data_IF_263812245639
#
_entry.id   IF_263812245639
#
_cell.length_a   1.000
_cell.length_b   1.000
_cell.length_c   1.000
_cell.angle_alpha   90.00
_cell.angle_beta   90.00
_cell.angle_gamma   90.00
#
_symmetry.space_group_name_H-M   'P 1'
#
loop_
_entity.id
_entity.type
_entity.pdbx_description
1 polymer ?
#
# COMPACT_ATOMS: atom_id res chain seq x y z
N UNK A 1 17.52 33.50 0.64
CA UNK A 1 17.31 32.01 -0.34
C UNK A 1 15.68 31.89 -0.03
N UNK A 2 14.35 32.58 -0.59
CA UNK A 2 13.08 32.20 -0.06
C UNK A 2 12.74 30.92 -0.28
N UNK A 3 12.29 30.32 0.94
CA UNK A 3 11.79 28.72 0.76
C UNK A 3 10.38 29.25 0.24
N UNK A 4 10.04 28.68 -0.83
CA UNK A 4 8.50 28.63 -1.40
C UNK A 4 7.79 27.88 -0.65
N UNK A 5 7.33 28.29 0.32
CA UNK A 5 6.12 27.50 1.11
C UNK A 5 4.92 26.84 0.52
N UNK A 6 4.83 25.99 -0.47
CA UNK A 6 4.33 24.74 -1.29
C UNK A 6 3.57 24.33 0.13
N UNK A 7 2.67 24.94 0.88
CA UNK A 7 1.89 24.26 1.45
C UNK A 7 0.79 23.99 0.81
N UNK A 8 0.13 23.03 0.72
CA UNK A 8 -1.41 23.03 -0.12
C UNK A 8 -2.54 23.17 1.18
N UNK A 9 -3.69 23.32 0.88
CA UNK A 9 -4.72 23.74 1.79
C UNK A 9 -6.19 22.78 1.60
N UNK A 10 -6.72 22.14 2.56
CA UNK A 10 -7.83 21.66 1.83
C UNK A 10 -8.62 21.76 1.20
N UNK A 11 -8.81 23.53 1.18
CA UNK A 11 -9.88 24.51 0.25
C UNK A 11 -9.52 23.86 -1.13
N UNK A 12 -8.26 24.13 -1.55
CA UNK A 12 -7.36 24.04 -2.56
C UNK A 12 -7.44 22.39 -2.85
N UNK A 13 -7.42 21.61 -2.44
CA UNK A 13 -7.59 20.24 -2.19
C UNK A 13 -9.16 19.88 -3.13
N UNK A 14 -9.89 20.60 -2.18
CA UNK A 14 -11.16 20.12 -3.02
C UNK A 14 -11.90 20.89 -4.10
N UNK A 15 -11.36 22.07 -4.35
CA UNK A 15 -11.76 22.98 -5.65
C UNK A 15 -10.78 22.57 -6.36
N UNK A 16 -9.61 21.88 -6.72
CA UNK A 16 -9.06 21.10 -7.82
C UNK A 16 -10.03 20.48 -8.41
N UNK A 17 -9.87 20.98 -10.36
CA UNK A 17 -10.48 20.49 -11.19
C UNK A 17 -9.77 19.44 -12.40
N UNK A 18 -10.23 18.69 -12.79
CA UNK A 18 -9.61 17.90 -13.91
C UNK A 18 -8.83 19.15 -14.87
N UNK A 19 -7.80 19.04 -15.04
CA UNK A 19 -7.55 20.38 -16.56
C UNK A 19 -7.25 19.25 -17.57
N UNK A 20 -7.14 19.73 -18.93
CA UNK A 20 -6.59 18.88 -20.59
C UNK A 20 -5.66 18.15 -20.29
N UNK A 21 -5.10 18.39 -19.05
CA UNK A 21 -3.65 17.46 -18.67
C UNK A 21 -3.25 17.23 -17.83
N UNK A 22 -2.79 16.43 -17.01
CA UNK A 22 -2.74 15.58 -15.55
C UNK A 22 -1.66 17.06 -15.15
N UNK A 23 -1.85 17.58 -14.08
CA UNK A 23 -1.30 18.23 -12.76
C UNK A 23 -0.58 18.06 -11.59
N UNK A 24 -0.07 18.51 -11.13
CA UNK A 24 1.03 18.52 -9.67
C UNK A 24 0.56 19.80 -9.29
N UNK A 25 -0.08 19.08 -8.09
CA UNK A 25 -0.08 20.49 -6.52
C UNK A 25 0.87 19.74 -5.32
N UNK A 26 1.81 20.64 -5.52
CA UNK A 26 2.74 20.16 -4.10
C UNK A 26 2.68 20.61 -3.07
N UNK A 27 2.49 20.15 -1.69
CA UNK A 27 2.29 20.12 -0.36
C UNK A 27 4.00 20.20 0.56
N UNK A 28 4.72 20.27 -0.14
CA UNK A 28 6.03 20.74 0.31
C UNK A 28 6.83 18.89 0.52
N UNK A 29 8.27 19.08 1.06
CA UNK A 29 9.03 17.84 1.32
C UNK A 29 9.00 16.43 0.29
N UNK A 30 8.18 17.07 -0.79
CA UNK A 30 8.36 15.57 -1.72
C UNK A 30 6.61 15.34 -1.98
N UNK A 31 6.06 15.36 -0.58
CA UNK A 31 4.44 15.26 -0.87
C UNK A 31 3.48 16.25 -1.88
N UNK A 32 2.68 15.37 -2.85
CA UNK A 32 2.06 16.17 -4.11
C UNK A 32 1.02 15.48 -3.91
N UNK A 33 -0.19 16.26 -4.58
CA UNK A 33 -1.31 15.53 -5.56
C UNK A 33 -1.20 15.86 -6.42
N UNK A 34 -1.62 14.82 -7.07
CA UNK A 34 -1.58 14.12 -8.73
C UNK A 34 -3.30 14.69 -9.19
N UNK A 35 -3.57 15.28 -9.86
CA UNK A 35 -5.06 15.66 -9.87
C UNK A 35 -5.06 15.53 -11.71
N UNK A 36 -5.47 13.96 -11.95
CA UNK A 36 -5.53 13.18 -13.32
C UNK A 36 -6.89 14.13 -13.96
N UNK A 37 -6.64 13.81 -15.28
CA UNK A 37 -7.59 14.30 -16.37
C UNK A 37 -9.28 13.65 -16.24
N UNK A 38 -9.26 12.42 -15.71
CA UNK A 38 -10.15 11.76 -15.15
C UNK A 38 -10.88 12.08 -14.24
N UNK A 39 -10.34 13.32 -13.55
CA UNK A 39 -11.32 13.21 -12.17
C UNK A 39 -10.17 12.68 -10.42
N UNK A 40 -9.76 11.86 -10.67
CA UNK A 40 -9.00 11.30 -9.94
C UNK A 40 -7.94 11.79 -9.42
N UNK A 41 -7.86 12.21 -7.92
CA UNK A 41 -6.77 13.13 -6.93
C UNK A 41 -6.19 11.78 -6.16
N UNK A 42 -4.87 11.88 -6.37
CA UNK A 42 -3.82 11.01 -5.91
C UNK A 42 -2.64 11.49 -5.31
N UNK A 43 -2.56 11.30 -3.83
CA UNK A 43 -1.62 11.56 -2.92
C UNK A 43 -0.30 10.72 -3.50
N UNK A 44 0.55 11.68 -3.60
CA UNK A 44 2.17 10.68 -4.17
C UNK A 44 3.56 11.41 -2.89
N UNK A 45 4.06 10.53 -2.77
CA UNK A 45 5.28 10.86 -2.54
C UNK A 45 6.62 11.08 -3.71
N UNK A 46 7.02 12.26 -3.73
CA UNK A 46 8.09 12.13 -4.89
C UNK A 46 9.67 12.42 -4.22
N UNK A 47 10.54 11.71 -4.82
CA UNK A 47 11.83 11.92 -4.53
C UNK A 47 12.78 11.56 -5.57
N UNK A 48 13.99 11.96 -5.36
CA UNK A 48 14.98 11.61 -6.08
C UNK A 48 15.82 10.29 -5.54
N UNK A 49 15.98 9.61 -5.83
CA UNK A 49 17.42 8.44 -5.47
C UNK A 49 18.80 9.23 -6.08
N UNK A 50 19.74 9.15 -4.80
CA UNK A 50 20.97 9.83 -5.03
C UNK A 50 21.59 9.39 -6.36
N UNK A 51 21.63 7.74 -6.77
CA UNK A 51 22.23 7.46 -7.78
C UNK A 51 21.27 7.32 -8.73
N UNK A 52 20.04 8.11 -9.34
CA UNK A 52 19.01 7.92 -9.83
C UNK A 52 18.89 9.02 -10.49
N UNK A 53 19.25 9.57 -12.00
CA UNK A 53 18.50 10.78 -12.37
C UNK A 53 17.01 10.81 -12.72
N UNK A 54 16.65 9.73 -12.59
CA UNK A 54 14.73 9.83 -13.06
C UNK A 54 14.50 9.58 -11.37
N UNK A 55 13.06 10.62 -11.18
CA UNK A 55 12.35 10.58 -10.46
C UNK A 55 11.38 9.63 -9.88
N UNK A 56 11.53 9.08 -8.72
CA UNK A 56 10.83 8.18 -7.86
C UNK A 56 9.23 8.88 -7.84
N UNK A 57 8.16 8.41 -7.57
CA UNK A 57 6.92 8.79 -7.00
C UNK A 57 6.63 7.28 -6.43
N UNK A 58 6.10 7.58 -4.99
CA UNK A 58 5.27 6.72 -4.52
C UNK A 58 3.57 6.54 -4.01
N UNK A 59 3.02 6.12 -4.34
CA UNK A 59 1.61 6.36 -4.08
C UNK A 59 0.95 5.83 -2.99
N UNK A 60 0.27 7.33 -2.03
CA UNK A 60 0.35 6.93 -0.76
C UNK A 60 -1.33 6.93 -0.52
N UNK A 61 -2.49 7.24 -1.17
CA UNK A 61 -3.29 6.52 -1.64
C UNK A 61 -4.42 7.46 -2.49
N UNK A 62 -5.88 7.43 -2.02
CA UNK A 62 -6.34 8.12 -3.28
C UNK A 62 -7.52 9.49 -2.52
N UNK A 63 -7.71 10.45 -2.83
CA UNK A 63 -8.63 11.76 -2.24
C UNK A 63 -9.83 11.35 -3.42
N UNK A 64 -10.88 11.34 -2.32
CA UNK A 64 -11.43 11.63 -0.63
C UNK A 64 -10.96 10.96 -0.07
N UNK A 65 -11.02 9.27 -0.03
CA UNK A 65 -10.37 8.31 0.89
C UNK A 65 -9.63 8.62 1.91
N UNK A 66 -8.10 9.47 1.42
CA UNK A 66 -7.17 9.76 2.09
C UNK A 66 -7.36 11.29 1.95
N UNK A 67 -7.54 12.02 3.12
CA UNK A 67 -7.30 13.67 3.46
C UNK A 67 -6.20 14.06 3.51
N UNK A 68 -6.05 15.46 2.87
CA UNK A 68 -4.72 16.16 3.11
C UNK A 68 -4.04 16.30 4.58
N UNK A 69 -4.76 15.74 5.77
CA UNK A 69 -4.33 15.85 6.58
C UNK A 69 -3.88 14.37 7.31
N UNK A 70 -4.65 13.43 6.70
CA UNK A 70 -4.70 11.73 6.99
C UNK A 70 -2.93 11.85 6.09
N UNK A 71 -2.80 12.29 5.01
CA UNK A 71 -1.72 11.94 3.59
C UNK A 71 -0.66 12.66 4.65
N UNK A 72 -0.64 13.82 5.06
CA UNK A 72 0.78 14.53 6.09
C UNK A 72 1.99 13.78 6.87
N UNK A 73 0.57 12.49 7.94
CA UNK A 73 1.43 11.96 8.86
C UNK A 73 2.11 10.59 8.05
N UNK A 74 1.25 9.92 6.97
CA UNK A 74 1.68 9.05 6.23
C UNK A 74 2.95 9.31 5.72
N UNK A 75 2.98 10.99 5.05
CA UNK A 75 4.33 11.19 4.63
C UNK A 75 5.57 11.22 5.63
N UNK A 76 5.72 11.92 7.28
CA UNK A 76 6.52 11.71 7.50
C UNK A 76 7.57 10.67 7.72
N UNK A 77 7.12 9.40 8.00
CA UNK A 77 8.12 8.48 7.75
C UNK A 77 8.94 8.35 6.51
N UNK A 78 8.68 8.63 5.22
CA UNK A 78 9.27 8.78 3.92
C UNK A 78 10.86 9.49 3.99
N UNK A 79 10.85 10.41 4.40
CA UNK A 79 11.63 11.26 4.60
C UNK A 79 13.06 11.36 5.84
N UNK A 80 12.33 10.40 6.59
CA UNK A 80 13.27 9.52 7.83
C UNK A 80 14.26 8.45 6.75
N UNK A 81 13.36 7.63 6.18
CA UNK A 81 14.26 6.77 5.49
C UNK A 81 14.96 7.18 4.83
N UNK A 82 14.76 7.73 3.65
CA UNK A 82 15.62 8.79 3.27
C UNK A 82 17.06 9.39 3.56
N UNK A 83 17.06 10.09 5.07
CA UNK A 83 18.02 10.89 5.68
C UNK A 83 18.89 9.60 6.28
N UNK A 84 18.08 7.94 6.37
CA UNK A 84 18.89 6.69 6.64
C UNK A 84 19.87 6.23 5.67
N UNK A 85 19.92 6.48 4.41
CA UNK A 85 20.34 6.28 3.03
C UNK A 85 19.59 4.48 2.68
N UNK A 86 18.49 4.78 3.29
CA UNK A 86 17.03 3.45 2.60
C UNK A 86 15.91 4.28 1.88
N UNK A 87 15.94 3.29 0.27
CA UNK A 87 14.80 3.52 -0.54
C UNK A 87 13.58 2.86 -0.10
N UNK A 88 12.76 3.72 -0.17
CA UNK A 88 11.23 4.10 0.67
C UNK A 88 10.64 2.96 -0.93
N UNK A 89 11.03 2.74 -1.62
CA UNK A 89 10.10 2.24 -2.77
C UNK A 89 10.57 0.27 -2.89
N UNK A 90 11.96 0.38 -2.84
CA UNK A 90 12.76 -1.11 -2.46
C UNK A 90 11.89 -1.68 -1.05
N UNK A 91 11.78 -0.61 -0.17
CA UNK A 91 10.92 -0.78 0.99
C UNK A 91 10.08 -1.54 1.05
N UNK A 92 9.38 -1.16 0.38
CA UNK A 92 7.96 -0.82 0.04
C UNK A 92 7.55 -2.58 -0.99
N UNK A 93 8.30 -2.55 -1.58
CA UNK A 93 8.53 -3.74 -2.65
C UNK A 93 8.71 -5.05 -1.98
N UNK A 94 9.93 -4.82 -0.77
CA UNK A 94 9.90 -6.26 -0.36
C UNK A 94 9.11 -6.55 1.03
N UNK A 95 8.74 -5.62 1.24
CA UNK A 95 7.51 -5.91 2.11
C UNK A 95 6.25 -5.94 1.46
N UNK A 96 5.69 -5.86 -0.10
CA UNK A 96 4.74 -6.99 -0.58
C UNK A 96 5.03 -8.02 -1.10
N UNK A 97 6.53 -7.99 -1.62
CA UNK A 97 6.93 -9.17 -1.88
C UNK A 97 7.19 -10.42 -0.46
N UNK A 98 7.44 -10.55 0.40
CA UNK A 98 7.24 -10.87 2.09
C UNK A 98 5.92 -10.98 2.41
N UNK A 99 4.92 -10.30 2.25
CA UNK A 99 3.70 -10.26 2.94
C UNK A 99 3.04 -11.37 1.62
N UNK A 100 3.03 -11.14 0.55
CA UNK A 100 3.03 -12.02 -0.46
C UNK A 100 3.22 -13.73 -0.31
N UNK A 101 4.23 -13.86 0.82
CA UNK A 101 4.45 -15.52 0.50
C UNK A 101 3.39 -16.36 1.74
N UNK A 102 3.37 -17.44 0.92
CA UNK A 102 2.17 -18.16 1.06
C UNK A 102 2.22 -18.29 2.87
N UNK A 103 3.11 -18.69 3.46
CA UNK A 103 3.36 -18.41 4.96
C UNK A 103 2.92 -17.32 5.78
N UNK A 104 3.13 -15.98 5.06
CA UNK A 104 2.43 -14.51 5.98
C UNK A 104 1.40 -14.55 5.39
N UNK A 105 0.65 -14.65 4.41
CA UNK A 105 -0.51 -14.85 4.11
C UNK A 105 -1.74 -15.87 5.61
N UNK A 106 -0.97 -17.40 5.29
CA UNK A 106 -1.06 -17.99 5.98
C UNK A 106 -1.60 -17.82 7.64
N UNK A 107 -0.45 -16.93 8.63
CA UNK A 107 -0.48 -16.15 9.53
C UNK A 107 -1.77 -15.29 9.38
N UNK A 108 -1.91 -14.45 8.99
CA UNK A 108 -2.68 -13.59 8.35
C UNK A 108 -4.22 -13.82 8.77
N UNK A 109 -4.81 -14.68 7.93
CA UNK A 109 -5.31 -16.00 8.05
C UNK A 109 -5.62 -16.34 9.07
N UNK A 110 -4.95 -17.26 9.77
CA UNK A 110 -4.86 -18.43 10.93
C UNK A 110 -5.49 -17.01 12.03
N UNK A 111 -4.87 -15.94 12.20
CA UNK A 111 -5.19 -14.40 13.14
C UNK A 111 -6.55 -14.25 13.03
N UNK A 112 -7.52 -14.22 12.12
CA UNK A 112 -8.72 -13.81 11.82
C UNK A 112 -9.32 -15.38 12.29
N UNK A 113 -8.94 -16.71 11.81
CA UNK A 113 -9.80 -17.60 11.87
C UNK A 113 -9.78 -18.10 13.52
N UNK A 114 -8.78 -17.60 14.76
CA UNK A 114 -9.02 -17.87 15.87
C UNK A 114 -9.59 -16.85 16.33
N UNK A 115 -9.86 -15.48 16.26
CA UNK A 115 -11.10 -14.72 16.18
C UNK A 115 -12.50 -15.26 16.25
N UNK A 116 -12.83 -16.17 15.43
CA UNK A 116 -13.82 -16.93 15.06
C UNK A 116 -14.62 -17.66 15.81
N UNK A 117 -14.14 -17.83 17.04
CA UNK A 117 -14.90 -18.65 17.89
C UNK A 117 -14.14 -20.38 17.33
N UNK A 118 -13.06 -20.63 17.19
CA UNK A 118 -12.68 -22.45 17.16
C UNK A 118 -11.88 -22.24 18.73
N UNK A 119 -11.85 -23.23 18.97
CA UNK A 119 -11.33 -23.90 20.62
C UNK A 119 -9.65 -23.80 20.46
N UNK A 120 -8.77 -23.33 21.39
CA UNK A 120 -7.41 -23.36 21.46
C UNK A 120 -6.08 -24.67 20.46
N UNK A 121 -7.16 -25.99 21.37
CA UNK A 121 -6.88 -27.01 21.09
C UNK A 121 -6.88 -27.17 19.27
N UNK A 122 -8.14 -27.18 18.76
CA UNK A 122 -8.06 -27.12 17.48
C UNK A 122 -7.81 -26.24 16.48
N UNK A 123 -7.32 -24.87 16.83
CA UNK A 123 -6.70 -23.91 16.14
C UNK A 123 -4.87 -24.55 16.59
N UNK A 124 -4.62 -24.86 17.38
CA UNK A 124 -2.83 -25.35 17.11
C UNK A 124 -2.93 -26.57 16.73
N UNK A 125 -3.60 -27.44 16.81
CA UNK A 125 -4.00 -28.84 15.43
C UNK A 125 -3.34 -28.40 13.93
N UNK A 126 -4.44 -27.15 13.94
CA UNK A 126 -4.51 -26.85 12.44
C UNK A 126 -3.41 -26.27 11.83
N UNK A 127 -2.39 -25.35 12.77
CA UNK A 127 -1.15 -24.29 12.93
C UNK A 127 -0.48 -25.80 12.35
N UNK A 128 -0.42 -26.52 13.78
CA UNK A 128 0.60 -27.61 13.23
C UNK A 128 0.82 -28.83 12.04
N UNK A 129 -0.47 -28.73 11.63
CA UNK A 129 -0.57 -29.13 9.75
C UNK A 129 -0.39 -28.86 9.37
N UNK A 130 -0.09 -27.46 9.40
CA UNK A 130 -0.11 -26.33 8.11
C UNK A 130 1.90 -26.05 8.40
N UNK A 131 2.29 -26.27 9.30
CA UNK A 131 4.08 -25.97 9.55
C UNK A 131 4.13 -27.54 9.15
N UNK A 132 3.70 -28.82 9.57
CA UNK A 132 4.60 -30.34 9.42
C UNK A 132 4.34 -30.23 8.15
N UNK A 133 3.21 -29.91 6.95
CA UNK A 133 2.78 -30.69 5.88
C UNK A 133 3.15 -29.40 4.49
N UNK A 134 2.64 -28.50 5.06
CA UNK A 134 2.34 -27.43 3.97
C UNK A 134 3.25 -26.34 3.60
N UNK A 135 3.88 -25.54 5.24
CA UNK A 135 5.16 -24.74 4.86
C UNK A 135 6.59 -25.14 4.58
N UNK A 136 7.05 -26.25 4.44
CA UNK A 136 8.06 -26.77 4.21
C UNK A 136 8.06 -26.76 2.60
N UNK A 137 7.18 -26.91 2.27
CA UNK A 137 6.77 -27.29 0.25
C UNK A 137 6.80 -25.95 -0.30
N UNK A 138 5.38 -25.03 0.75
CA UNK A 138 4.87 -24.04 -0.31
C UNK A 138 5.33 -22.63 0.77
N UNK A 139 5.56 -22.51 1.97
CA UNK A 139 5.55 -21.49 2.82
C UNK A 139 5.99 -19.99 2.13
N UNK A 140 7.40 -20.38 1.37
CA UNK A 140 8.16 -19.54 0.68
C UNK A 140 7.80 -19.39 -0.83
N UNK A 141 6.87 -19.80 -1.33
CA UNK A 141 6.32 -19.41 -2.47
C UNK A 141 5.29 -18.24 -2.14
N UNK A 142 5.57 -17.21 -3.11
CA UNK A 142 4.45 -16.14 -3.42
C UNK A 142 2.90 -16.77 -3.98
N UNK A 143 1.86 -16.22 -2.82
CA UNK A 143 0.64 -16.50 -3.37
C UNK A 143 0.04 -16.89 -4.97
N UNK A 144 0.55 -15.63 -5.20
CA UNK A 144 0.22 -15.48 -6.97
C UNK A 144 0.82 -16.75 -7.69
N UNK A 145 1.75 -17.86 -6.84
CA UNK A 145 2.29 -18.72 -8.18
C UNK A 145 1.11 -19.70 -7.89
N UNK A 146 0.42 -19.97 -6.66
CA UNK A 146 -0.57 -20.88 -6.82
C UNK A 146 -2.28 -20.47 -7.38
N UNK A 147 -2.04 -18.84 -8.04
CA UNK A 147 -3.20 -18.70 -8.42
C UNK A 147 -2.90 -17.84 -9.71
N UNK A 148 -3.10 -18.04 -10.63
CA UNK A 148 -2.96 -17.34 -12.07
C UNK A 148 -3.54 -15.92 -12.31
N UNK A 149 -2.95 -15.52 -12.55
CA UNK A 149 -3.18 -13.50 -12.81
C UNK A 149 -4.74 -12.96 -13.24
N UNK A 150 -5.16 -14.52 -14.02
CA UNK A 150 -6.79 -14.31 -14.85
C UNK A 150 -7.85 -14.15 -14.08
N UNK A 151 -7.83 -14.85 -12.29
CA UNK A 151 -8.96 -14.73 -12.00
C UNK A 151 -9.99 -14.08 -11.07
N UNK A 152 -8.86 -12.43 -10.37
CA UNK A 152 -9.80 -11.72 -9.86
C UNK A 152 -9.82 -10.29 -10.78
N UNK A 153 -10.32 -10.36 -11.34
CA UNK A 153 -11.16 -9.25 -12.73
C UNK A 153 -12.70 -9.13 -12.14
N UNK A 154 -13.58 -9.10 -11.04
CA UNK A 154 -14.20 -8.84 -10.42
C UNK A 154 -15.31 -9.92 -10.50
N UNK A 155 -15.25 -10.44 -9.33
CA UNK A 155 -16.63 -11.30 -8.40
C UNK A 155 -17.13 -10.98 -7.07
N UNK A 156 -17.81 -10.13 -7.22
CA UNK A 156 -19.08 -10.17 -6.26
C UNK A 156 -18.92 -11.31 -5.47
N UNK A 157 -19.20 -11.63 -4.31
CA UNK A 157 -19.02 -12.78 -3.37
C UNK A 157 -20.74 -12.55 -3.49
N UNK A 158 -21.57 -13.87 -3.60
CA UNK A 158 -22.87 -13.94 -3.85
C UNK A 158 -22.76 -14.51 -1.90
N UNK A 159 -24.00 -13.57 -1.56
CA UNK A 159 -24.75 -13.50 -0.10
C UNK A 159 -25.32 -14.90 -0.33
N UNK A 160 -25.29 -15.84 0.65
CA UNK A 160 -25.96 -17.04 0.68
C UNK A 160 -27.15 -16.35 1.58
N UNK A 161 -28.37 -16.99 0.57
CA UNK A 161 -29.96 -16.80 1.22
C UNK A 161 -30.19 -18.51 1.54
N UNK A 162 -31.17 -18.55 2.80
CA UNK A 162 -31.55 -19.23 3.60
C UNK A 162 -31.94 -20.67 2.56
#
# INVERSE_FOLDING_TARGET
MTIIRCLLSAAAVQKSKPADKDYDLPDGHGLTLSVRTSGKKIWRFRYQWPNSTARTNITLGYYPALSLAAARPLHNDYPGLLAQGIDPKKLEQEKKTTDSLFINVATKWFAIKKTSGISEVHADDIWRSLEKHVFPVIGQAPVSNFWGAAHFRGGSIPSGGD
#
